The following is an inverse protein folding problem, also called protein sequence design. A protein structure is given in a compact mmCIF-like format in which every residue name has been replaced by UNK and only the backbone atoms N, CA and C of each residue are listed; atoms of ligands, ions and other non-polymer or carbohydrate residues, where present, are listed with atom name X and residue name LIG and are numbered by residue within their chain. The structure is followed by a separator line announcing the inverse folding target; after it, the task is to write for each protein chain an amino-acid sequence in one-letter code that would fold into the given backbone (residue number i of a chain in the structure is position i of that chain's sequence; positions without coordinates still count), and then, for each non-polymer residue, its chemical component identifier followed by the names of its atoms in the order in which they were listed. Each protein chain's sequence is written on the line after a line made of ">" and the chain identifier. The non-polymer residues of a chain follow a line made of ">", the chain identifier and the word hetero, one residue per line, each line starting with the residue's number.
data_IF_872069596299
#
_entry.id   IF_872069596299
#
_cell.length_a   1.000
_cell.length_b   1.000
_cell.length_c   1.000
_cell.angle_alpha   90.00
_cell.angle_beta   90.00
_cell.angle_gamma   90.00
#
_symmetry.space_group_name_H-M   'P 1'
#
loop_
_entity.id
_entity.type
_entity.pdbx_description
1 polymer ?
#
# COMPACT_ATOMS: atom_id res chain seq x y z
N UNK A 1 -76.17 -20.05 31.60
CA UNK A 1 -77.23 -20.84 30.09
C UNK A 1 -77.03 -19.88 29.23
N UNK A 2 -76.98 -20.81 27.69
CA UNK A 2 -76.79 -20.05 26.22
C UNK A 2 -75.22 -19.97 26.05
N UNK A 3 -74.73 -20.98 25.77
CA UNK A 3 -73.54 -20.88 24.58
C UNK A 3 -73.96 -20.86 22.99
N UNK A 4 -73.03 -19.49 22.23
CA UNK A 4 -72.92 -19.91 20.99
C UNK A 4 -71.56 -19.59 20.70
N UNK A 5 -71.20 -20.82 20.36
CA UNK A 5 -69.66 -20.63 19.32
C UNK A 5 -69.14 -19.72 17.93
N UNK A 6 -69.01 -19.07 17.41
CA UNK A 6 -68.79 -19.07 15.99
C UNK A 6 -67.12 -18.82 15.93
N UNK A 7 -66.61 -19.69 15.32
CA UNK A 7 -65.25 -19.63 15.22
C UNK A 7 -65.11 -18.78 13.55
N UNK A 8 -64.46 -18.02 13.41
CA UNK A 8 -64.17 -17.95 12.23
C UNK A 8 -62.13 -17.14 12.09
N UNK A 9 -61.51 -18.22 11.80
CA UNK A 9 -59.60 -17.89 11.20
C UNK A 9 -59.69 -17.48 10.17
N UNK A 10 -59.33 -15.68 10.38
CA UNK A 10 -58.19 -15.56 9.16
C UNK A 10 -57.13 -14.76 9.42
N UNK A 11 -56.05 -15.24 9.18
CA UNK A 11 -54.76 -15.12 9.39
C UNK A 11 -54.45 -14.19 8.46
N UNK A 12 -53.49 -12.98 9.42
CA UNK A 12 -52.68 -12.14 8.59
C UNK A 12 -51.56 -11.44 9.39
N UNK A 13 -50.23 -12.48 9.45
CA UNK A 13 -49.34 -11.93 10.10
C UNK A 13 -48.76 -10.64 9.93
N UNK A 14 -48.15 -10.11 11.38
CA UNK A 14 -47.54 -8.69 11.02
C UNK A 14 -46.07 -9.65 11.64
N UNK A 15 -45.24 -9.45 10.43
CA UNK A 15 -43.75 -9.91 10.69
C UNK A 15 -43.42 -9.01 11.04
N UNK A 16 -42.98 -8.76 12.32
CA UNK A 16 -41.74 -7.74 13.07
C UNK A 16 -40.78 -7.95 12.53
N UNK A 17 -40.29 -7.74 11.06
CA UNK A 17 -39.13 -7.49 10.70
C UNK A 17 -37.94 -6.24 11.36
N UNK A 18 -37.18 -6.81 12.39
CA UNK A 18 -36.11 -5.97 13.08
C UNK A 18 -35.29 -5.60 11.58
N UNK A 19 -35.66 -4.52 11.43
CA UNK A 19 -34.52 -4.35 10.66
C UNK A 19 -33.32 -3.67 11.39
N UNK A 20 -32.25 -4.62 10.97
CA UNK A 20 -30.55 -3.95 11.59
C UNK A 20 -30.15 -3.66 10.34
N UNK A 21 -29.91 -2.57 10.34
CA UNK A 21 -29.44 -1.50 9.17
C UNK A 21 -27.82 -1.72 9.29
N UNK A 22 -27.56 -3.11 8.45
CA UNK A 22 -25.98 -2.96 8.88
C UNK A 22 -25.76 -2.08 7.39
N UNK A 23 -24.62 -1.09 8.35
CA UNK A 23 -23.80 -0.15 7.64
C UNK A 23 -23.15 -0.69 6.37
N UNK A 24 -23.68 -0.98 5.41
CA UNK A 24 -23.01 -1.10 3.89
C UNK A 24 -23.81 -0.74 3.15
N UNK A 25 -23.38 0.57 3.32
CA UNK A 25 -23.81 1.50 2.31
C UNK A 25 -23.19 2.95 1.73
N UNK A 26 -21.66 3.11 2.20
CA UNK A 26 -20.84 4.39 1.67
C UNK A 26 -20.02 3.90 0.12
N UNK A 27 -19.88 2.97 0.41
CA UNK A 27 -19.15 2.27 -1.07
C UNK A 27 -19.88 2.42 -2.28
N UNK A 28 -20.69 1.54 -2.09
CA UNK A 28 -21.80 1.15 -3.18
C UNK A 28 -22.26 2.37 -3.88
N UNK A 29 -22.61 3.38 -3.17
CA UNK A 29 -23.08 5.26 -3.85
C UNK A 29 -21.87 5.59 -4.48
N UNK A 30 -20.59 5.28 -3.91
CA UNK A 30 -19.58 5.70 -4.57
C UNK A 30 -19.10 5.28 -6.12
N UNK A 31 -19.45 3.55 -6.10
CA UNK A 31 -19.29 2.96 -7.67
C UNK A 31 -20.40 3.17 -8.30
N UNK A 32 -21.71 3.62 -8.17
CA UNK A 32 -22.57 4.14 -8.75
C UNK A 32 -22.48 5.69 -9.18
N UNK A 33 -21.59 6.34 -8.23
CA UNK A 33 -21.65 7.75 -9.11
C UNK A 33 -20.68 7.68 -9.98
N UNK A 34 -19.25 7.04 -9.41
CA UNK A 34 -18.12 6.82 -10.76
C UNK A 34 -18.78 6.43 -12.03
N UNK A 35 -19.50 4.88 -11.77
CA UNK A 35 -19.76 4.72 -13.27
C UNK A 35 -20.76 5.46 -13.84
N UNK A 36 -21.96 6.46 -13.00
CA UNK A 36 -22.66 7.49 -14.12
C UNK A 36 -21.81 8.22 -14.54
N UNK A 37 -20.81 9.09 -13.42
CA UNK A 37 -19.97 10.26 -14.38
C UNK A 37 -18.91 9.96 -15.87
N UNK A 38 -18.67 8.47 -15.94
CA UNK A 38 -18.13 7.98 -17.05
C UNK A 38 -18.95 8.28 -18.20
N UNK A 39 -19.83 8.34 -17.90
CA UNK A 39 -21.07 8.47 -19.29
C UNK A 39 -21.21 9.76 -20.13
N UNK A 40 -20.84 10.73 -19.06
CA UNK A 40 -20.39 12.42 -19.94
C UNK A 40 -19.83 12.32 -21.29
N UNK A 41 -20.52 12.50 -22.11
CA UNK A 41 -19.85 13.38 -23.71
C UNK A 41 -18.09 14.30 -23.40
N UNK A 42 -17.93 14.83 -22.33
CA UNK A 42 -16.72 15.19 -22.25
C UNK A 42 -15.81 14.26 -21.60
N UNK A 43 -15.98 13.17 -21.14
CA UNK A 43 -14.64 12.54 -20.61
C UNK A 43 -14.40 11.58 -21.57
N UNK A 44 -15.15 11.46 -22.10
CA UNK A 44 -14.91 10.20 -23.56
C UNK A 44 -13.96 10.56 -24.29
N UNK A 45 -14.27 12.59 -24.74
CA UNK A 45 -13.54 12.56 -25.67
C UNK A 45 -11.74 12.72 -24.95
N UNK A 46 -11.82 12.99 -24.18
CA UNK A 46 -10.04 13.15 -23.09
C UNK A 46 -9.81 11.95 -23.04
N UNK A 47 -10.32 10.34 -22.82
CA UNK A 47 -9.75 9.33 -22.29
C UNK A 47 -9.64 9.11 -21.01
N UNK A 48 -10.77 9.98 -20.27
CA UNK A 48 -10.71 10.20 -18.54
C UNK A 48 -11.41 8.88 -18.34
N UNK A 49 -12.35 8.28 -19.03
CA UNK A 49 -13.30 7.39 -18.62
C UNK A 49 -12.26 5.62 -18.50
N UNK A 50 -11.05 5.44 -19.46
CA UNK A 50 -10.26 4.79 -18.88
C UNK A 50 -9.34 4.66 -18.24
N UNK A 51 -9.14 5.53 -17.83
CA UNK A 51 -8.47 6.00 -17.05
C UNK A 51 -8.46 5.95 -15.47
N UNK A 52 -9.84 6.67 -15.29
CA UNK A 52 -10.05 6.47 -14.06
C UNK A 52 -10.78 4.92 -13.90
N UNK A 53 -10.40 4.24 -14.60
CA UNK A 53 -11.06 2.37 -14.44
C UNK A 53 -9.41 1.46 -14.42
N UNK A 54 -8.43 2.43 -14.62
CA UNK A 54 -7.08 1.57 -14.63
C UNK A 54 -6.68 1.51 -13.36
N UNK A 55 -6.72 0.39 -12.70
CA UNK A 55 -6.32 0.21 -11.32
C UNK A 55 -4.78 0.70 -11.07
N UNK A 56 -4.81 0.81 -10.04
CA UNK A 56 -3.19 1.05 -9.01
C UNK A 56 -2.28 0.09 -9.52
N UNK A 57 -1.14 0.62 -9.69
CA UNK A 57 0.17 0.17 -10.32
C UNK A 57 0.33 -0.65 -8.81
N UNK A 58 0.20 -0.58 -7.76
CA UNK A 58 0.01 -1.25 -6.71
C UNK A 58 -1.26 -1.51 -6.39
N UNK A 59 -1.99 -1.91 -5.76
CA UNK A 59 -3.35 -2.21 -5.43
C UNK A 59 -3.99 -2.38 -3.64
N UNK A 60 -2.64 -3.50 -3.25
CA UNK A 60 -2.61 -3.22 -2.15
C UNK A 60 -3.30 -1.77 -0.53
N UNK A 61 -4.23 -2.26 0.26
CA UNK A 61 -4.65 -1.55 0.89
C UNK A 61 -5.06 -2.30 2.30
N UNK A 62 -5.42 -1.48 3.06
CA UNK A 62 -5.96 -2.10 4.51
C UNK A 62 -7.04 -2.88 4.62
N UNK A 63 -7.99 -2.61 3.39
CA UNK A 63 -9.02 -3.77 3.27
C UNK A 63 -8.21 -5.35 2.75
N UNK A 64 -7.04 -5.53 2.40
CA UNK A 64 -6.30 -6.61 1.93
C UNK A 64 -5.67 -7.40 3.22
N UNK A 65 -5.72 -6.55 4.37
CA UNK A 65 -5.07 -6.90 5.63
C UNK A 65 -5.75 -8.26 6.21
N UNK A 66 -5.35 -9.08 6.50
CA UNK A 66 -5.55 -10.42 7.48
C UNK A 66 -5.69 -9.77 9.32
N UNK A 67 -7.02 -9.31 9.15
CA UNK A 67 -6.82 -9.26 11.09
C UNK A 67 -7.14 -10.61 11.39
N UNK A 68 -7.30 -11.30 11.39
CA UNK A 68 -7.41 -12.81 12.09
C UNK A 68 -6.28 -13.33 12.50
N UNK A 69 -6.55 -12.89 14.44
CA UNK A 69 -4.92 -13.37 14.85
C UNK A 69 -4.35 -12.08 15.52
N UNK A 70 -4.93 -10.93 14.89
CA UNK A 70 -3.76 -9.69 15.28
C UNK A 70 -4.01 -9.75 17.10
N UNK A 71 -3.12 -8.91 17.54
CA UNK A 71 -2.36 -9.00 18.91
C UNK A 71 -2.32 -7.53 18.86
N UNK A 72 -2.79 -7.03 19.93
CA UNK A 72 -2.55 -5.65 20.52
C UNK A 72 -1.22 -5.48 20.85
N UNK A 73 -0.58 -4.24 20.76
CA UNK A 73 0.50 -3.98 21.27
C UNK A 73 1.46 -4.16 22.78
N UNK A 74 0.86 -5.11 23.64
CA UNK A 74 1.05 -5.51 24.91
C UNK A 74 1.65 -6.75 24.74
N UNK A 75 0.85 -7.27 23.60
CA UNK A 75 1.30 -8.56 23.09
C UNK A 75 3.06 -8.98 23.15
N UNK A 76 3.79 -9.86 23.73
CA UNK A 76 4.98 -10.00 24.18
C UNK A 76 5.27 -8.40 24.09
N UNK A 77 5.33 -7.89 25.11
CA UNK A 77 5.55 -6.27 25.53
C UNK A 77 6.87 -6.77 26.11
N UNK A 78 7.28 -7.62 26.71
CA UNK A 78 8.76 -7.59 27.70
C UNK A 78 9.18 -8.46 27.27
N UNK A 79 9.76 -9.07 25.61
CA UNK A 79 10.19 -9.28 24.93
C UNK A 79 11.45 -8.97 24.80
N UNK A 80 13.05 -9.76 24.78
CA UNK A 80 14.30 -9.20 24.20
C UNK A 80 14.47 -9.60 22.90
N UNK A 81 14.34 -8.63 22.04
CA UNK A 81 14.86 -9.01 21.21
C UNK A 81 16.37 -8.88 19.87
N UNK A 82 16.69 -9.67 19.62
CA UNK A 82 17.75 -9.73 18.59
C UNK A 82 17.81 -9.70 17.55
N UNK A 83 18.93 -8.52 17.30
CA UNK A 83 19.09 -8.48 15.38
C UNK A 83 18.50 -9.11 14.46
N UNK A 84 17.85 -9.26 13.55
CA UNK A 84 17.47 -9.83 12.38
C UNK A 84 18.56 -10.24 11.81
N UNK A 85 19.28 -9.07 11.60
CA UNK A 85 20.57 -9.43 10.40
C UNK A 85 21.32 -10.36 10.83
N UNK A 86 21.40 -10.95 12.06
CA UNK A 86 22.47 -12.04 12.63
C UNK A 86 21.95 -13.39 12.72
N UNK A 87 20.67 -13.63 11.56
CA UNK A 87 20.18 -14.86 11.11
C UNK A 87 20.66 -14.83 9.83
N UNK A 88 20.80 -16.42 9.69
CA UNK A 88 21.16 -16.94 8.28
C UNK A 88 20.39 -16.31 7.24
N UNK A 89 21.18 -15.53 6.06
CA UNK A 89 20.25 -15.37 4.68
C UNK A 89 19.73 -16.50 4.12
N UNK A 90 18.71 -16.23 3.48
CA UNK A 90 18.37 -17.65 2.32
C UNK A 90 18.85 -16.97 0.92
N UNK A 91 20.37 -16.89 0.82
CA UNK A 91 20.51 -16.05 -0.46
C UNK A 91 20.77 -14.76 -0.38
N UNK A 92 19.58 -14.51 -1.99
CA UNK A 92 19.08 -12.98 -1.90
C UNK A 92 17.54 -12.93 -1.57
N UNK A 93 17.17 -13.88 -0.74
CA UNK A 93 15.76 -14.18 -0.58
C UNK A 93 15.61 -13.79 0.86
N UNK A 94 16.20 -12.31 1.47
CA UNK A 94 16.47 -12.60 2.71
C UNK A 94 16.74 -13.49 4.46
N UNK A 95 16.22 -13.61 5.41
CA UNK A 95 16.44 -14.11 6.56
C UNK A 95 15.92 -15.44 6.62
N UNK A 96 16.72 -16.22 7.27
CA UNK A 96 16.05 -17.33 7.41
C UNK A 96 15.33 -17.47 9.47
N UNK A 97 14.48 -17.54 9.03
CA UNK A 97 13.73 -17.24 10.76
C UNK A 97 14.07 -18.25 11.19
N UNK A 98 13.99 -18.11 13.24
CA UNK A 98 14.40 -19.49 14.25
C UNK A 98 13.25 -18.66 15.14
N UNK A 99 13.11 -20.16 15.97
CA UNK A 99 11.89 -19.45 17.36
C UNK A 99 12.60 -18.25 17.93
N UNK A 100 11.90 -17.48 18.27
CA UNK A 100 11.90 -16.31 19.58
C UNK A 100 11.91 -15.04 19.01
N UNK A 101 12.09 -13.77 19.29
CA UNK A 101 12.24 -12.21 19.16
C UNK A 101 13.10 -11.77 18.56
N UNK A 102 12.77 -10.99 17.06
CA UNK A 102 13.56 -10.47 16.40
C UNK A 102 13.50 -8.80 15.93
N UNK A 103 14.50 -7.91 15.56
CA UNK A 103 13.93 -6.44 14.88
C UNK A 103 15.27 -6.24 14.11
N UNK A 104 14.98 -5.72 13.20
CA UNK A 104 15.41 -4.99 12.07
C UNK A 104 14.90 -3.92 11.76
N UNK A 105 15.72 -2.81 12.08
CA UNK A 105 15.55 -1.38 11.32
C UNK A 105 15.99 -1.13 9.78
N UNK A 106 15.23 -0.94 8.71
CA UNK A 106 15.54 -1.11 7.20
C UNK A 106 14.94 -0.11 6.72
N UNK A 107 15.47 0.29 5.25
CA UNK A 107 15.07 0.87 4.52
C UNK A 107 13.67 0.56 3.93
N UNK A 108 12.64 1.77 3.80
CA UNK A 108 11.33 1.33 3.49
C UNK A 108 11.14 2.61 2.26
N UNK A 109 9.96 2.33 1.44
CA UNK A 109 9.56 3.11 0.16
C UNK A 109 8.45 3.58 0.38
N UNK A 110 7.47 4.51 -0.31
CA UNK A 110 6.61 4.99 -0.55
C UNK A 110 5.80 4.39 -1.26
N UNK A 111 4.85 3.72 -1.65
CA UNK A 111 3.90 3.13 -2.56
C UNK A 111 2.87 3.54 -2.69
N UNK A 112 2.28 5.00 -2.24
CA UNK A 112 1.57 6.06 -2.53
C UNK A 112 1.83 7.26 -2.95
N UNK A 113 1.73 7.94 -3.53
CA UNK A 113 1.94 9.19 -3.78
C UNK A 113 1.03 10.43 -3.43
N UNK A 114 0.94 11.63 -3.13
CA UNK A 114 -0.27 12.50 -2.93
C UNK A 114 -1.08 11.99 -1.52
N UNK A 115 -0.81 11.25 -0.96
CA UNK A 115 -0.52 10.84 0.73
C UNK A 115 0.27 11.83 1.64
N UNK A 116 -0.49 11.57 2.70
CA UNK A 116 0.37 11.99 4.41
C UNK A 116 1.48 11.04 4.65
N UNK A 117 2.83 10.74 4.63
CA UNK A 117 3.70 10.44 5.35
C UNK A 117 3.33 9.54 6.57
N UNK A 118 3.69 8.64 7.30
CA UNK A 118 3.66 8.04 8.28
C UNK A 118 3.58 8.53 9.36
N UNK A 119 2.58 8.69 10.26
CA UNK A 119 2.35 10.11 11.68
C UNK A 119 2.47 8.92 12.82
N UNK A 120 2.62 9.74 13.56
CA UNK A 120 2.73 9.25 15.17
C UNK A 120 1.21 8.66 15.31
N UNK A 121 0.76 7.40 15.97
CA UNK A 121 -0.35 6.61 16.61
C UNK A 121 -1.01 5.65 15.15
N UNK A 122 -1.31 6.03 14.15
CA UNK A 122 -1.57 4.88 12.66
C UNK A 122 -0.81 4.20 13.81
N UNK A 123 -1.33 2.66 12.93
CA UNK A 123 -1.25 1.29 13.17
C UNK A 123 -0.94 1.25 11.50
N UNK A 124 0.35 0.26 11.48
CA UNK A 124 0.49 -0.43 10.31
C UNK A 124 0.62 -2.15 10.30
N UNK A 125 0.17 -2.35 9.65
CA UNK A 125 -0.41 -4.19 9.06
C UNK A 125 0.46 -4.54 8.41
N UNK A 126 0.69 -5.61 8.15
CA UNK A 126 1.20 -6.69 6.82
C UNK A 126 0.14 -6.30 6.03
N UNK A 127 -0.11 -6.39 4.80
CA UNK A 127 -0.77 -7.11 3.12
C UNK A 127 0.06 -7.54 2.58
N UNK A 128 -0.26 -8.25 1.73
CA UNK A 128 0.09 -8.84 0.48
C UNK A 128 0.56 -7.96 -0.22
N UNK A 129 1.87 -8.01 -1.34
CA UNK A 129 1.71 -7.40 -2.35
C UNK A 129 0.96 -7.55 -3.46
N UNK A 130 -0.02 -6.41 -3.80
CA UNK A 130 -0.62 -6.55 -4.94
C UNK A 130 -1.40 -5.80 -6.11
N UNK A 131 -1.59 -5.89 -7.41
CA UNK A 131 -1.29 -4.36 -7.90
C UNK A 131 -0.54 -5.13 -9.67
N UNK A 132 -0.69 -4.76 -10.99
CA UNK A 132 -0.41 -4.89 -11.72
C UNK A 132 1.84 -4.89 -12.11
N UNK A 133 1.87 -4.10 -11.26
CA UNK A 133 3.67 -3.79 -11.39
C UNK A 133 3.86 -4.39 -10.13
N UNK A 134 3.20 -5.55 -8.79
CA UNK A 134 4.30 -5.79 -7.95
C UNK A 134 5.80 -6.40 -8.61
N UNK A 135 5.28 -7.08 -9.28
CA UNK A 135 6.58 -8.07 -9.73
C UNK A 135 8.13 -6.66 -9.85
N UNK A 136 7.48 -5.98 -11.15
CA UNK A 136 8.75 -4.76 -11.31
C UNK A 136 9.14 -3.97 -9.88
N UNK A 137 7.70 -3.72 -9.12
CA UNK A 137 8.37 -3.29 -7.68
C UNK A 137 9.44 -4.07 -7.12
N UNK A 138 9.01 -5.32 -7.27
CA UNK A 138 9.59 -6.50 -5.88
C UNK A 138 11.02 -6.34 -6.47
N UNK A 139 11.43 -6.58 -8.10
CA UNK A 139 12.59 -6.84 -8.41
C UNK A 139 13.35 -5.28 -8.21
N UNK A 140 12.88 -4.47 -8.49
CA UNK A 140 13.39 -3.00 -7.78
C UNK A 140 13.93 -3.12 -6.73
N UNK A 141 13.08 -3.14 -5.66
CA UNK A 141 13.72 -3.39 -4.41
C UNK A 141 14.62 -4.55 -4.04
N UNK A 142 14.71 -5.55 -4.57
CA UNK A 142 15.80 -7.28 -4.23
C UNK A 142 16.80 -6.56 -5.24
N UNK A 143 16.97 -5.79 -5.80
CA UNK A 143 17.90 -5.55 -6.67
C UNK A 143 18.79 -4.40 -6.43
N UNK A 144 17.71 -3.44 -5.74
CA UNK A 144 18.42 -2.10 -5.08
C UNK A 144 19.18 -3.18 -3.79
N UNK A 145 19.49 -4.09 -3.41
CA UNK A 145 19.70 -4.09 -2.20
C UNK A 145 21.32 -5.31 -2.56
N UNK A 146 21.63 -5.35 -3.98
CA UNK A 146 22.76 -5.32 -4.69
C UNK A 146 23.77 -4.33 -5.12
N UNK A 147 22.96 -2.99 -5.38
CA UNK A 147 23.21 -1.77 -5.56
C UNK A 147 23.37 -0.77 -4.96
N UNK A 148 24.67 -1.00 -4.19
CA UNK A 148 24.69 0.27 -2.66
C UNK A 148 24.81 1.50 -3.08
N UNK A 149 25.18 1.64 -4.97
CA UNK A 149 25.99 2.60 -5.50
C UNK A 149 24.51 3.66 -5.54
N UNK A 150 23.65 3.26 -5.92
CA UNK A 150 21.92 4.07 -5.95
C UNK A 150 21.66 3.95 -5.09
N UNK A 151 20.98 5.71 -4.79
CA UNK A 151 20.79 6.25 -3.72
C UNK A 151 19.23 5.92 -3.37
N UNK A 152 18.70 6.09 -1.77
CA UNK A 152 17.53 5.59 -1.37
C UNK A 152 16.39 6.54 -1.97
N UNK A 153 16.57 7.85 -2.36
CA UNK A 153 15.91 8.76 -2.70
C UNK A 153 15.81 8.79 -4.11
N UNK A 154 16.79 7.82 -5.25
CA UNK A 154 16.78 8.00 -6.46
C UNK A 154 15.74 6.70 -7.11
N UNK A 155 16.04 6.03 -5.75
CA UNK A 155 14.85 4.23 -5.95
C UNK A 155 13.40 4.78 -5.60
N UNK A 156 13.11 5.77 -4.71
CA UNK A 156 12.31 6.66 -4.36
C UNK A 156 11.33 7.40 -5.17
N UNK A 157 12.21 7.57 -6.24
CA UNK A 157 11.49 8.63 -7.19
C UNK A 157 11.51 7.73 -8.50
N UNK A 158 11.88 6.75 -8.94
CA UNK A 158 11.60 5.48 -9.64
C UNK A 158 10.58 4.49 -9.18
N UNK A 159 9.87 4.46 -8.04
CA UNK A 159 8.62 3.88 -7.66
C UNK A 159 7.38 4.70 -7.56
N UNK A 160 7.47 5.80 -7.31
CA UNK A 160 6.87 7.04 -7.55
C UNK A 160 6.40 7.33 -8.77
N UNK A 161 7.40 7.02 -9.78
CA UNK A 161 7.07 7.39 -11.38
C UNK A 161 6.43 5.97 -12.03
N UNK A 162 6.60 5.12 -11.75
CA UNK A 162 5.85 3.69 -11.77
C UNK A 162 4.22 3.71 -10.58
N UNK A 163 4.18 4.25 -9.63
CA UNK A 163 2.97 4.78 -8.90
C UNK A 163 1.98 5.23 -9.95
N UNK A 164 2.75 6.88 -10.47
CA UNK A 164 1.76 7.41 -11.35
C UNK A 164 2.11 7.33 -12.85
N UNK A 165 2.26 5.79 -13.09
CA UNK A 165 2.12 4.98 -14.61
C UNK A 165 2.59 5.44 -15.76
N UNK A 166 3.52 6.65 -15.39
CA UNK A 166 4.52 6.93 -16.22
C UNK A 166 5.09 5.76 -17.31
N UNK A 167 5.28 6.18 -18.61
CA UNK A 167 5.60 5.18 -19.35
C UNK A 167 7.39 5.04 -19.67
N UNK A 168 7.94 4.17 -19.42
CA UNK A 168 9.41 4.13 -19.50
C UNK A 168 9.66 5.32 -21.00
N UNK A 169 10.06 4.85 -21.91
CA UNK A 169 10.02 6.31 -23.12
C UNK A 169 10.20 7.85 -22.66
N UNK A 170 9.16 7.73 -21.86
CA UNK A 170 9.10 9.29 -20.80
C UNK A 170 10.43 9.58 -20.00
N UNK A 171 11.12 8.44 -19.38
CA UNK A 171 11.42 8.47 -18.26
C UNK A 171 13.02 9.37 -18.59
N UNK A 172 13.47 10.59 -18.39
CA UNK A 172 14.66 11.08 -18.06
C UNK A 172 15.09 11.47 -16.69
N UNK A 173 16.30 12.16 -17.02
CA UNK A 173 17.50 12.44 -15.71
C UNK A 173 17.88 11.01 -14.84
N UNK A 174 17.76 11.46 -13.78
CA UNK A 174 18.38 10.46 -12.43
C UNK A 174 17.53 9.24 -12.56
N UNK A 175 16.11 9.90 -12.76
CA UNK A 175 15.09 7.91 -12.89
C UNK A 175 15.06 7.49 -13.54
N UNK A 176 15.63 7.53 -15.09
CA UNK A 176 15.82 6.94 -16.24
C UNK A 176 17.43 6.03 -16.05
N UNK A 177 18.13 6.91 -15.31
CA UNK A 177 19.80 6.36 -14.98
C UNK A 177 19.33 4.89 -14.48
N UNK A 178 18.66 5.47 -12.86
CA UNK A 178 18.51 4.10 -11.94
C UNK A 178 17.45 3.29 -12.68
N UNK A 179 16.07 3.47 -13.47
CA UNK A 179 15.61 2.20 -13.84
C UNK A 179 16.56 1.69 -14.88
N UNK A 180 17.09 1.93 -15.36
CA UNK A 180 18.55 0.94 -16.52
C UNK A 180 19.29 0.11 -15.76
N UNK A 181 20.08 0.70 -14.53
CA UNK A 181 20.34 0.16 -13.55
C UNK A 181 19.65 -1.29 -12.46
N UNK A 182 18.60 -0.44 -12.49
CA UNK A 182 18.01 -1.92 -11.56
C UNK A 182 16.99 -2.83 -12.30
N UNK A 183 17.04 -3.08 -13.79
CA UNK A 183 15.88 -3.43 -14.13
C UNK A 183 16.66 -4.08 -16.11
N UNK A 184 15.70 -5.42 -16.03
CA UNK A 184 16.17 -5.79 -16.82
C UNK A 184 15.36 -5.13 -18.56
N UNK A 185 15.79 -5.04 -19.79
CA UNK A 185 15.47 -4.98 -20.77
C UNK A 185 13.72 -5.49 -20.87
N UNK A 186 13.83 -6.59 -20.71
CA UNK A 186 12.05 -7.56 -20.02
C UNK A 186 11.33 -6.67 -18.93
N UNK A 187 11.86 -6.01 -18.09
CA UNK A 187 10.62 -5.36 -16.56
C UNK A 187 11.11 -4.06 -17.45
N UNK A 188 11.57 -3.27 -18.24
CA UNK A 188 11.51 -2.30 -18.62
C UNK A 188 10.51 -1.86 -20.06
N UNK A 189 9.92 -3.06 -20.35
CA UNK A 189 9.08 -3.18 -21.21
C UNK A 189 8.12 -2.96 -20.99
N UNK A 190 7.96 -3.98 -19.73
CA UNK A 190 6.43 -4.02 -18.64
C UNK A 190 5.99 -2.25 -18.06
N UNK A 191 7.23 -1.42 -18.16
CA UNK A 191 6.77 -0.49 -17.54
C UNK A 191 6.67 0.74 -19.27
N UNK A 192 6.31 0.27 -19.94
CA UNK A 192 6.17 0.81 -21.34
C UNK A 192 4.54 0.69 -21.49
N UNK A 193 3.97 -0.18 -20.41
CA UNK A 193 2.40 -0.65 -20.51
C UNK A 193 1.60 0.35 -19.39
N UNK A 194 1.99 1.60 -19.49
CA UNK A 194 1.53 2.46 -18.38
C UNK A 194 0.47 3.57 -19.38
N UNK A 195 -0.94 3.67 -19.18
CA UNK A 195 -1.68 4.22 -20.27
C UNK A 195 -1.77 5.39 -19.86
N UNK A 196 -0.65 6.26 -19.06
CA UNK A 196 -0.73 7.60 -19.42
C UNK A 196 0.53 8.26 -19.55
N UNK A 197 0.42 9.27 -20.28
CA UNK A 197 1.33 10.54 -20.35
C UNK A 197 1.01 11.75 -19.83
N UNK A 198 1.48 12.57 -19.56
CA UNK A 198 0.88 14.03 -19.08
C UNK A 198 -0.35 14.68 -19.29
N UNK A 199 -1.24 14.60 -19.00
CA UNK A 199 -2.65 15.31 -18.55
C UNK A 199 -2.72 17.06 -18.66
N UNK A 200 -2.96 17.47 -19.66
CA UNK A 200 -3.58 18.81 -19.80
C UNK A 200 -4.31 19.44 -19.34
N UNK A 201 -3.64 20.76 -18.78
CA UNK A 201 -4.90 21.53 -17.75
C UNK A 201 -6.60 21.77 -17.58
N UNK A 202 -6.76 21.31 -18.81
CA UNK A 202 -8.39 21.29 -18.83
C UNK A 202 -8.91 19.84 -18.98
N UNK A 203 -8.00 18.54 -18.85
CA UNK A 203 -8.19 17.85 -18.88
C UNK A 203 -8.55 17.33 -16.60
N UNK A 204 -7.52 18.03 -16.49
CA UNK A 204 -6.89 17.89 -15.03
C UNK A 204 -8.45 18.22 -14.24
N UNK A 205 -8.64 19.72 -14.51
CA UNK A 205 -9.64 20.88 -13.99
C UNK A 205 -10.99 19.93 -14.11
N UNK A 206 -11.30 18.96 -15.30
CA UNK A 206 -12.63 18.12 -15.51
C UNK A 206 -12.75 16.93 -14.41
N UNK A 207 -11.48 16.39 -14.66
CA UNK A 207 -11.31 15.15 -13.74
C UNK A 207 -11.46 15.52 -12.08
N UNK A 208 -10.72 16.71 -11.44
CA UNK A 208 -11.17 17.20 -10.05
C UNK A 208 -12.55 17.56 -9.57
N UNK A 209 -13.36 18.49 -10.67
CA UNK A 209 -15.01 18.49 -10.49
C UNK A 209 -15.71 17.07 -10.28
N UNK A 210 -14.96 15.80 -10.83
CA UNK A 210 -15.42 15.01 -10.39
C UNK A 210 -15.37 13.57 -9.53
N UNK A 211 -14.04 14.07 -8.86
CA UNK A 211 -13.23 13.08 -7.86
C UNK A 211 -13.58 13.75 -6.58
N UNK A 212 -13.44 12.65 -5.71
CA UNK A 212 -13.87 12.96 -4.38
C UNK A 212 -12.14 13.64 -3.97
N UNK A 213 -12.17 14.64 -3.02
CA UNK A 213 -11.15 15.12 -2.35
C UNK A 213 -9.41 14.76 -2.26
N UNK A 214 -10.14 13.15 -1.55
CA UNK A 214 -9.18 12.34 -1.10
C UNK A 214 -8.54 11.78 -2.39
N UNK A 215 -9.15 11.35 -3.23
CA UNK A 215 -8.55 11.20 -4.94
C UNK A 215 -7.87 12.03 -5.88
N UNK A 216 -8.23 13.54 -6.13
CA UNK A 216 -7.95 14.25 -6.16
C UNK A 216 -6.57 14.53 -6.17
N UNK A 217 -6.23 14.73 -4.20
CA UNK A 217 -4.63 14.71 -4.34
C UNK A 217 -3.77 13.51 -4.77
N UNK A 218 -4.08 12.30 -4.48
CA UNK A 218 -3.38 11.34 -5.70
C UNK A 218 -3.54 11.40 -7.19
N UNK A 219 -4.60 11.93 -7.77
CA UNK A 219 -4.34 12.51 -9.16
C UNK A 219 -3.80 13.43 -9.37
N UNK A 220 -3.60 14.53 -9.06
CA UNK A 220 -2.61 15.62 -8.90
C UNK A 220 -1.05 15.52 -8.97
N UNK A 221 -1.17 14.96 -7.81
CA UNK A 221 0.36 14.35 -7.23
C UNK A 221 1.25 13.42 -8.56
N UNK A 222 0.49 12.73 -8.87
CA UNK A 222 0.96 11.82 -9.99
C UNK A 222 1.46 12.44 -11.42
N UNK A 223 0.02 13.28 -11.67
CA UNK A 223 0.77 14.18 -13.39
C UNK A 223 1.14 14.61 -12.66
N UNK A 224 1.52 15.64 -11.67
CA UNK A 224 3.32 16.13 -11.42
C UNK A 224 3.96 15.41 -11.28
N UNK A 225 4.32 14.44 -11.13
CA UNK A 225 5.60 13.36 -11.14
C UNK A 225 5.59 13.07 -12.89
N UNK A 226 4.40 13.16 -13.32
CA UNK A 226 4.36 12.72 -14.72
C UNK A 226 5.43 13.82 -14.91
N UNK A 227 5.30 14.66 -15.48
CA UNK A 227 5.42 16.45 -15.70
C UNK A 227 6.75 16.40 -15.66
N UNK A 228 7.14 16.16 -14.38
CA UNK A 228 9.12 15.94 -13.34
C UNK A 228 9.74 15.33 -14.27
N UNK A 229 9.29 13.85 -14.41
CA UNK A 229 9.63 13.20 -14.97
C UNK A 229 10.17 13.08 -16.41
N UNK A 230 9.88 13.35 -17.06
CA UNK A 230 9.19 13.76 -18.72
C UNK A 230 10.33 14.94 -18.88
N UNK A 231 10.46 15.99 -18.27
CA UNK A 231 10.87 17.18 -18.28
C UNK A 231 12.67 16.95 -18.20
N UNK A 232 13.10 15.94 -17.32
CA UNK A 232 14.48 15.36 -16.97
C UNK A 232 15.27 16.48 -15.74
N UNK A 233 14.23 17.50 -15.70
CA UNK A 233 15.26 18.53 -14.89
C UNK A 233 14.58 18.91 -13.61
N UNK A 234 14.96 18.18 -12.73
CA UNK A 234 14.37 17.79 -11.20
C UNK A 234 14.92 17.51 -9.75
N UNK A 235 15.00 18.06 -8.80
CA UNK A 235 15.54 17.02 -7.66
C UNK A 235 14.66 16.42 -6.80
N UNK A 236 14.98 15.64 -6.14
CA UNK A 236 14.48 14.76 -5.30
C UNK A 236 13.53 15.72 -4.21
N UNK A 237 14.04 16.92 -3.84
CA UNK A 237 12.97 17.75 -3.09
C UNK A 237 11.27 17.81 -4.07
N UNK A 238 11.97 18.18 -5.18
CA UNK A 238 10.57 18.76 -5.74
C UNK A 238 9.76 17.48 -6.18
N UNK A 239 10.25 16.57 -5.93
CA UNK A 239 9.42 15.05 -6.70
C UNK A 239 8.58 14.81 -4.84
N UNK A 240 9.66 14.98 -3.94
CA UNK A 240 8.93 15.02 -2.32
C UNK A 240 7.80 15.93 -2.75
N UNK A 241 7.61 16.93 -2.82
CA UNK A 241 6.69 17.69 -2.83
C UNK A 241 5.53 17.93 -3.42
N UNK A 242 5.70 17.55 -4.26
CA UNK A 242 4.25 16.61 -4.92
C UNK A 242 3.64 14.89 -4.35
N UNK A 243 4.37 14.22 -3.75
CA UNK A 243 4.54 12.96 -3.71
C UNK A 243 3.93 12.66 -2.27
N UNK A 244 4.06 13.70 -1.30
CA UNK A 244 3.66 13.77 0.23
C UNK A 244 3.29 15.02 0.55
N UNK A 245 1.83 15.15 0.94
CA UNK A 245 0.73 15.87 1.73
C UNK A 245 1.24 16.23 3.12
N UNK A 246 1.51 17.78 3.31
CA UNK A 246 1.82 17.70 4.51
C UNK A 246 1.04 18.01 5.74
N UNK A 247 1.21 17.94 7.08
CA UNK A 247 0.56 17.70 7.37
C UNK A 247 0.35 15.73 8.28
N UNK A 248 -0.71 15.28 9.30
CA UNK A 248 -0.85 13.74 9.62
C UNK A 248 -2.56 13.67 9.26
N UNK A 249 -2.33 12.31 8.57
CA UNK A 249 -3.28 11.43 8.92
C UNK A 249 -4.45 11.28 10.33
N UNK A 250 -5.28 11.14 10.44
CA UNK A 250 -6.06 10.80 11.69
C UNK A 250 -5.76 9.77 11.98
N UNK A 251 -5.06 9.21 13.52
CA UNK A 251 -4.60 7.99 13.50
C UNK A 251 -6.46 7.06 13.80
N UNK A 252 -6.34 5.67 13.17
CA UNK A 252 -7.63 5.06 14.16
C UNK A 252 -6.97 4.17 15.18
N UNK A 253 -8.14 4.37 15.93
CA UNK A 253 -8.43 3.79 17.34
C UNK A 253 -8.22 2.42 17.52
N UNK A 254 -9.00 1.79 16.49
CA UNK A 254 -8.98 0.24 16.58
C UNK A 254 -7.76 -0.37 15.84
N UNK A 255 -7.13 0.31 15.48
CA UNK A 255 -5.50 -0.04 14.94
C UNK A 255 -4.59 0.65 15.33
N UNK A 256 -3.88 0.75 16.85
CA UNK A 256 -2.78 1.21 17.04
C UNK A 256 -1.65 1.37 16.98
N UNK A 257 -0.76 2.28 16.84
CA UNK A 257 0.65 1.91 16.09
C UNK A 257 1.52 0.58 16.88
N UNK A 258 1.87 0.13 16.84
CA UNK A 258 2.49 -1.32 16.80
C UNK A 258 1.35 -2.32 16.99
N UNK A 259 0.53 -2.18 16.62
CA UNK A 259 -0.13 -3.98 16.30
C UNK A 259 0.43 -4.57 15.46
N UNK A 260 0.22 -5.84 16.65
CA UNK A 260 0.69 -7.16 15.77
C UNK A 260 -0.07 -8.01 14.66
N UNK A 261 0.10 -8.12 13.92
CA UNK A 261 -0.16 -9.09 12.30
C UNK A 261 0.02 -10.61 12.46
N UNK A 262 -0.92 -11.47 12.23
CA UNK A 262 -0.34 -12.48 12.31
C UNK A 262 0.09 -12.92 10.31
N UNK A 263 1.08 -12.97 10.06
CA UNK A 263 1.63 -13.41 9.17
C UNK A 263 1.14 -14.80 8.46
N UNK A 264 0.52 -14.81 7.24
CA UNK A 264 0.32 -16.24 6.62
C UNK A 264 1.24 -17.37 6.86
N UNK A 265 2.58 -16.83 7.07
CA UNK A 265 3.42 -18.16 7.64
C UNK A 265 3.12 -18.83 9.03
N UNK A 266 2.61 -18.05 9.65
CA UNK A 266 2.54 -18.75 11.06
C UNK A 266 3.49 -17.72 11.88
N UNK A 267 3.90 -16.81 11.66
CA UNK A 267 4.84 -15.95 13.08
C UNK A 267 4.19 -14.54 13.11
N UNK A 268 4.29 -13.48 13.74
CA UNK A 268 3.79 -12.76 14.32
C UNK A 268 4.76 -11.62 13.42
N UNK A 269 4.37 -10.27 13.23
CA UNK A 269 5.07 -8.97 13.07
C UNK A 269 4.57 -7.52 12.98
N UNK A 270 5.44 -6.55 13.63
CA UNK A 270 4.71 -5.43 13.35
C UNK A 270 5.82 -4.42 13.23
N UNK A 271 5.15 -3.07 12.87
CA UNK A 271 6.24 -2.02 12.04
C UNK A 271 5.44 -0.91 12.62
N UNK A 272 6.86 0.36 12.53
CA UNK A 272 7.00 1.64 13.41
C UNK A 272 7.95 2.19 11.93
N UNK A 273 7.12 2.63 11.80
CA UNK A 273 7.41 3.40 10.37
C UNK A 273 8.46 5.16 11.28
N UNK A 274 9.41 5.56 10.58
CA UNK A 274 9.79 6.95 10.95
C UNK A 274 9.74 7.60 9.62
N UNK A 275 8.82 7.95 9.15
CA UNK A 275 8.59 8.84 7.87
C UNK A 275 8.67 7.50 6.53
N UNK A 276 8.82 7.82 5.47
CA UNK A 276 8.36 6.93 4.49
C UNK A 276 9.63 5.97 4.13
N UNK A 277 10.64 6.17 4.86
CA UNK A 277 12.25 5.85 4.42
C UNK A 277 12.72 4.97 5.29
N UNK A 278 12.08 4.60 6.10
CA UNK A 278 12.33 3.88 7.67
C UNK A 278 11.41 3.71 8.12
N UNK A 279 11.33 2.47 8.50
CA UNK A 279 10.40 1.03 9.30
C UNK A 279 11.77 0.32 9.86
N UNK A 280 10.91 0.57 11.10
CA UNK A 280 11.77 -0.74 12.38
C UNK A 280 10.60 -1.84 12.37
N UNK A 281 11.19 -3.20 11.93
CA UNK A 281 10.48 -4.00 12.29
C UNK A 281 10.45 -5.00 13.23
N UNK A 282 9.64 -5.69 13.77
CA UNK A 282 9.62 -6.61 14.97
C UNK A 282 8.78 -8.06 14.26
N UNK A 283 9.76 -9.17 14.33
CA UNK A 283 9.16 -10.50 14.36
C UNK A 283 9.09 -11.31 15.74
N UNK A 284 7.92 -11.95 15.82
CA UNK A 284 7.58 -12.72 16.81
C UNK A 284 7.69 -14.63 16.02
N UNK A 285 8.11 -15.56 16.22
CA UNK A 285 8.24 -16.59 15.95
C UNK A 285 7.93 -17.57 17.20
N UNK A 286 6.81 -18.25 16.81
CA UNK A 286 6.59 -19.21 17.87
C UNK A 286 7.94 -20.72 18.03
N UNK A 287 7.95 -21.06 18.43
CA UNK A 287 8.74 -22.65 18.84
C UNK A 287 8.17 -23.60 18.17
N UNK A 288 6.56 -23.91 18.26
CA UNK A 288 5.84 -24.69 16.99
C UNK A 288 6.32 -24.11 15.64
N UNK A 289 6.70 -23.34 15.69
CA UNK A 289 6.64 -23.05 14.19
C UNK A 289 7.30 -23.57 13.52
N UNK A 290 8.66 -24.07 14.11
CA UNK A 290 10.02 -24.25 13.79
C UNK A 290 10.41 -25.85 13.14
N UNK A 291 9.72 -26.46 11.99
CA UNK A 291 10.35 -27.91 12.23
C UNK A 291 11.53 -28.45 11.87
N UNK A 292 11.81 -29.68 12.02
CA UNK A 292 13.46 -29.98 11.41
C UNK A 292 12.92 -30.71 10.01
N UNK A 293 14.21 -29.46 9.23
CA UNK A 293 14.29 -29.96 8.23
C UNK A 293 13.26 -28.52 7.17
N UNK A 294 12.50 -28.48 7.50
CA UNK A 294 11.74 -26.81 6.87
C UNK A 294 12.25 -25.80 7.34
N UNK A 295 12.57 -25.10 6.15
CA UNK A 295 13.30 -23.41 5.95
C UNK A 295 11.63 -22.39 6.65
N UNK A 296 11.66 -21.45 7.26
CA UNK A 296 11.00 -20.52 7.16
C UNK A 296 11.36 -19.58 6.43
N UNK A 297 10.96 -18.87 5.67
CA UNK A 297 11.79 -17.77 5.17
C UNK A 297 10.98 -16.46 5.33
N UNK A 298 12.07 -14.93 6.04
CA UNK A 298 11.21 -13.74 6.01
C UNK A 298 12.02 -13.22 4.73
N UNK A 299 11.02 -12.75 3.73
CA UNK A 299 11.37 -11.81 2.54
C UNK A 299 10.53 -10.53 3.01
N UNK A 300 11.44 -8.89 3.20
CA UNK A 300 10.31 -7.87 3.62
C UNK A 300 10.02 -7.55 1.91
N UNK A 301 10.80 -8.09 0.76
CA UNK A 301 10.43 -7.24 -0.46
C UNK A 301 9.28 -7.60 -0.70
N UNK A 302 8.84 -8.68 -0.55
CA UNK A 302 7.15 -8.77 -1.08
C UNK A 302 5.77 -8.57 -0.23
N UNK A 303 6.10 -8.00 1.14
CA UNK A 303 5.82 -7.56 1.82
C UNK A 303 5.38 -5.78 2.18
N UNK A 304 4.50 -5.68 2.62
CA UNK A 304 3.39 -3.95 2.42
C UNK A 304 3.27 -3.67 4.00
N UNK A 305 3.77 -2.97 4.44
CA UNK A 305 3.46 -2.20 5.78
C UNK A 305 2.31 -1.49 5.70
N UNK A 306 1.08 -2.11 5.71
CA UNK A 306 -0.10 -1.10 5.03
C UNK A 306 -0.53 0.10 6.29
N UNK A 307 -1.09 1.08 6.24
CA UNK A 307 -1.39 2.13 7.51
C UNK A 307 -3.24 1.69 7.25
N UNK A 308 -3.56 1.33 8.54
CA UNK A 308 -5.04 1.83 8.59
C UNK A 308 -6.00 2.58 8.23
N UNK A 309 -5.05 3.99 8.70
CA UNK A 309 -5.56 5.30 7.58
C UNK A 309 -5.22 4.82 5.85
N UNK A 310 -6.60 5.49 5.43
CA UNK A 310 -5.84 5.31 3.72
C UNK A 310 -5.38 6.48 3.44
N UNK A 311 -5.41 7.58 3.98
CA UNK A 311 -5.21 8.73 3.83
C UNK A 311 -3.51 9.11 4.34
N UNK A 312 -2.89 7.62 5.04
CA UNK A 312 -1.11 7.24 5.05
C UNK A 312 -0.83 6.76 4.24
N UNK A 313 0.44 6.68 3.72
CA UNK A 313 1.33 6.28 2.63
C UNK A 313 1.53 4.75 3.60
N UNK A 314 1.36 3.88 1.92
CA UNK A 314 1.68 2.53 2.43
C UNK A 314 2.98 2.10 1.83
N UNK A 315 4.13 1.51 2.82
CA UNK A 315 5.41 1.37 2.68
C UNK A 315 5.60 -0.42 2.18
N UNK A 316 6.60 -0.11 1.08
CA UNK A 316 7.55 -1.43 0.97
C UNK A 316 8.65 -1.43 1.65
N UNK A 317 8.73 -2.65 2.17
CA UNK A 317 10.16 -2.74 2.88
C UNK A 317 11.36 -3.55 2.37
N UNK A 318 12.57 -3.44 3.01
CA UNK A 318 13.60 -4.17 2.30
C UNK A 318 13.91 -4.93 3.27
N UNK A 319 15.10 -5.40 2.73
CA UNK A 319 16.23 -6.65 3.68
C UNK A 319 17.45 -6.00 4.47
N UNK A 320 17.40 -4.78 3.74
CA UNK A 320 18.69 -3.90 3.87
C UNK A 320 18.62 -2.98 5.41
N UNK A 321 19.34 -3.79 6.36
CA UNK A 321 19.28 -3.19 7.76
C UNK A 321 20.22 -1.65 7.71
N UNK A 322 19.85 -0.87 8.70
CA UNK A 322 20.03 0.77 8.76
C UNK A 322 21.15 0.59 9.98
N UNK A 323 22.44 0.02 9.65
CA UNK A 323 23.10 -0.03 10.69
C UNK A 323 24.09 0.88 11.42
N UNK A 324 23.90 2.59 10.99
CA UNK A 324 24.22 3.62 11.53
C UNK A 324 23.74 4.57 11.76
N UNK A 325 23.20 5.20 12.64
CA UNK A 325 22.77 6.29 12.54
C UNK A 325 23.72 6.92 13.85
#
# INVERSE_FOLDING_TARGET
>A
MKIQKIVLKLSLSLCFILSTELATAQFGGLLNKVGKVVSSKGTQALGLDKLLKEPEAISTNFEDVDRNGEQMPSFQQEATYKPLQDLPRNGNDGFILQAGHFEMTNKSYCLKAGTHAPSSGDGYMYAPSLGKKKEVVTTILKSAENHPEVKQNDIQMLLWTIIAKTKFIDYAGPVKATALTLLTPKQLLQLEGGALGVLPFDAMAAAKEQLPESIQAIFEAENNIRNLVSSGNYSYEEFEKYAILAGMATPRADTPSGIWTLHPDGYYMRYFPSGYSITRIQIYVPEELIKEGEKLIYDATDDISCPANNGSQRLAQTNEPIINR
#
